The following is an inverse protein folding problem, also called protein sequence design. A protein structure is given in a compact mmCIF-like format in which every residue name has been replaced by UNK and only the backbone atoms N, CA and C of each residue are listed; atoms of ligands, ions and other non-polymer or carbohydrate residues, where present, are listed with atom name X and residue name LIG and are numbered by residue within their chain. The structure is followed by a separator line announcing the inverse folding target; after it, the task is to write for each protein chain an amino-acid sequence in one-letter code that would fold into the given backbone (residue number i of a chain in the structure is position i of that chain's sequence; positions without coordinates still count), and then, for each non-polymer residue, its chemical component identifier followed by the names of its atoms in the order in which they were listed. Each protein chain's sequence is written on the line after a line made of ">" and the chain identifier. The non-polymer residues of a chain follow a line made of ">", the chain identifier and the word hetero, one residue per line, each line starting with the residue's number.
data_IF_433982984424
#
_entry.id   IF_433982984424
#
_cell.length_a   1.000
_cell.length_b   1.000
_cell.length_c   1.000
_cell.angle_alpha   90.00
_cell.angle_beta   90.00
_cell.angle_gamma   90.00
#
_symmetry.space_group_name_H-M   'P 1'
#
loop_
_entity.id
_entity.type
_entity.pdbx_description
1 polymer ?
#
# COMPACT_ATOMS: atom_id res chain seq x y z
N UNK A 1 23.23 49.36 8.35
CA UNK A 1 23.08 47.67 8.40
C UNK A 1 21.82 47.28 7.41
N UNK A 2 22.28 46.50 6.96
CA UNK A 2 21.00 45.95 5.87
C UNK A 2 20.08 45.00 6.99
N UNK A 3 18.89 45.91 7.06
CA UNK A 3 17.79 45.12 7.66
C UNK A 3 18.05 43.42 7.52
N UNK A 4 18.09 42.38 8.30
CA UNK A 4 17.79 41.06 7.90
C UNK A 4 16.54 40.61 8.30
N UNK A 5 16.33 38.99 7.12
CA UNK A 5 14.83 38.66 7.06
C UNK A 5 14.38 38.66 8.42
N UNK A 6 14.65 38.29 9.39
CA UNK A 6 14.03 37.72 10.65
C UNK A 6 13.58 38.77 11.43
N UNK A 7 14.40 39.92 11.06
CA UNK A 7 13.67 41.57 11.73
C UNK A 7 12.91 42.19 10.87
N UNK A 8 12.81 41.85 9.66
CA UNK A 8 12.20 42.50 9.11
C UNK A 8 10.41 42.02 8.85
N UNK A 9 10.67 40.91 9.27
CA UNK A 9 8.91 39.85 9.66
C UNK A 9 9.05 39.83 10.58
N UNK A 10 10.10 40.25 11.71
CA UNK A 10 9.37 40.60 13.05
C UNK A 10 8.68 41.70 12.91
N UNK A 11 9.59 43.07 12.76
CA UNK A 11 8.47 44.48 12.79
C UNK A 11 6.86 44.37 11.20
N UNK A 12 7.11 43.33 10.35
CA UNK A 12 5.83 43.49 9.62
C UNK A 12 5.15 42.66 10.90
N UNK A 13 5.09 41.78 11.47
CA UNK A 13 4.19 41.35 12.83
C UNK A 13 3.53 42.56 13.55
N UNK A 14 4.76 42.71 14.20
CA UNK A 14 4.80 43.77 15.55
C UNK A 14 3.83 45.42 14.95
N UNK A 15 4.16 45.32 13.46
CA UNK A 15 3.47 46.59 13.07
C UNK A 15 1.93 46.40 12.93
N UNK A 16 1.36 44.72 12.76
CA UNK A 16 -0.01 44.51 12.62
C UNK A 16 -0.51 44.06 14.26
N UNK A 17 -0.24 44.18 14.74
CA UNK A 17 -0.04 43.61 16.53
C UNK A 17 -0.42 41.89 16.41
N UNK A 18 0.26 41.22 15.70
CA UNK A 18 0.10 40.09 15.61
C UNK A 18 1.02 39.33 16.47
N UNK A 19 0.34 38.28 17.60
CA UNK A 19 1.43 37.82 18.70
C UNK A 19 1.85 36.24 17.86
N UNK A 20 3.10 35.99 18.19
CA UNK A 20 3.99 34.54 17.52
C UNK A 20 2.60 33.43 17.95
N UNK A 21 1.85 33.52 19.09
CA UNK A 21 1.00 32.37 19.94
C UNK A 21 0.00 32.48 18.43
N UNK A 22 -0.36 33.22 17.50
CA UNK A 22 -1.68 33.56 16.33
C UNK A 22 -1.16 32.78 15.39
N UNK A 23 0.01 33.20 14.87
CA UNK A 23 0.68 32.29 13.98
C UNK A 23 0.75 30.50 14.23
N UNK A 24 1.19 30.03 15.53
CA UNK A 24 1.93 29.39 15.80
C UNK A 24 0.37 28.50 15.62
N UNK A 25 -0.35 28.97 16.20
CA UNK A 25 -1.82 28.09 16.16
C UNK A 25 -2.24 28.10 14.64
N UNK A 26 -2.43 28.57 13.92
CA UNK A 26 -2.83 28.83 12.88
C UNK A 26 -1.76 27.69 11.55
N UNK A 27 -0.62 28.50 11.77
CA UNK A 27 0.85 27.61 10.68
C UNK A 27 0.95 26.17 11.26
N UNK A 28 0.87 26.10 12.61
CA UNK A 28 1.32 24.79 13.38
C UNK A 28 2.89 24.90 13.49
N UNK A 29 3.49 26.04 13.13
CA UNK A 29 5.04 25.81 13.52
C UNK A 29 5.11 26.61 14.86
N UNK A 30 6.42 25.54 15.67
CA UNK A 30 6.41 25.75 17.09
C UNK A 30 7.16 27.18 17.17
N UNK A 31 6.00 27.97 18.35
CA UNK A 31 6.47 29.44 18.71
C UNK A 31 8.79 29.57 18.93
N UNK A 32 9.16 28.30 19.54
CA UNK A 32 10.77 27.97 19.27
C UNK A 32 11.15 28.21 17.97
N UNK A 33 10.58 27.89 16.58
CA UNK A 33 10.80 28.07 15.36
C UNK A 33 10.64 29.73 14.43
N UNK A 34 9.28 30.04 15.38
CA UNK A 34 9.30 31.34 14.88
C UNK A 34 10.06 32.53 15.49
N UNK A 35 10.57 32.00 17.16
CA UNK A 35 11.62 33.00 17.84
C UNK A 35 12.87 32.66 16.59
N UNK A 36 13.23 31.79 16.65
CA UNK A 36 14.56 31.28 15.99
C UNK A 36 14.52 31.88 14.58
N UNK A 37 13.43 32.29 13.84
CA UNK A 37 13.28 32.83 12.30
C UNK A 37 13.59 34.44 12.52
N UNK A 38 12.41 35.12 13.42
CA UNK A 38 13.00 36.25 13.66
C UNK A 38 14.21 36.71 14.78
N UNK A 39 14.77 35.93 15.10
CA UNK A 39 16.59 35.94 15.53
C UNK A 39 17.71 35.62 14.74
N UNK A 40 17.35 35.12 13.17
CA UNK A 40 17.72 34.49 12.24
C UNK A 40 18.71 33.16 12.61
N UNK A 41 18.02 32.52 13.81
CA UNK A 41 19.26 31.33 14.06
C UNK A 41 18.65 29.79 13.83
N UNK A 42 18.78 29.77 12.13
CA UNK A 42 18.73 28.98 11.05
C UNK A 42 18.85 27.28 11.24
N UNK A 43 20.45 28.02 12.59
CA UNK A 43 20.65 26.65 13.24
C UNK A 43 19.92 25.80 14.02
N UNK A 44 18.52 26.33 14.91
CA UNK A 44 17.50 25.92 15.66
C UNK A 44 16.98 24.97 14.72
N UNK A 45 16.73 25.49 13.47
CA UNK A 45 15.12 24.72 12.53
C UNK A 45 15.22 23.69 12.26
N UNK A 46 14.14 22.87 11.77
CA UNK A 46 14.68 21.32 11.69
C UNK A 46 15.90 21.07 10.59
N UNK A 47 15.98 21.70 9.41
CA UNK A 47 16.61 22.43 7.95
C UNK A 47 16.16 21.54 6.73
N UNK A 48 16.76 21.96 5.76
CA UNK A 48 16.60 21.35 4.49
C UNK A 48 15.16 22.31 3.88
N UNK A 49 14.05 21.58 3.28
CA UNK A 49 12.94 22.17 2.77
C UNK A 49 11.98 23.17 3.38
N UNK A 50 12.45 22.43 5.29
CA UNK A 50 11.24 23.04 6.48
C UNK A 50 11.58 24.36 6.41
N UNK A 51 12.95 25.10 6.75
CA UNK A 51 12.90 26.56 6.69
C UNK A 51 12.22 27.62 5.98
N UNK A 52 12.54 26.94 4.32
CA UNK A 52 12.20 28.07 3.59
C UNK A 52 9.99 27.54 3.74
N UNK A 53 9.31 25.94 4.07
CA UNK A 53 8.14 26.32 3.95
C UNK A 53 8.16 27.10 5.20
N UNK A 54 8.31 27.13 6.41
CA UNK A 54 8.47 27.82 7.63
C UNK A 54 8.35 29.46 7.45
N UNK A 55 9.28 30.26 6.95
CA UNK A 55 10.04 31.07 6.43
C UNK A 55 8.79 31.56 5.23
N UNK A 56 8.08 31.04 4.48
CA UNK A 56 6.69 31.00 3.66
C UNK A 56 5.80 31.24 4.50
N UNK A 57 5.40 29.93 5.07
CA UNK A 57 4.75 30.23 6.03
C UNK A 57 4.11 31.47 6.61
N UNK A 58 5.17 32.15 7.49
CA UNK A 58 5.30 32.78 8.38
C UNK A 58 4.73 34.10 7.58
N UNK A 59 5.36 34.63 6.48
CA UNK A 59 5.25 35.59 5.92
C UNK A 59 3.74 35.80 5.24
N UNK A 60 3.41 34.67 4.65
CA UNK A 60 2.13 34.59 4.12
C UNK A 60 0.70 34.67 5.57
N UNK A 61 1.34 34.28 6.35
CA UNK A 61 0.35 34.57 7.66
C UNK A 61 0.21 35.89 8.35
N UNK A 62 1.39 36.96 7.98
CA UNK A 62 1.56 38.40 7.75
C UNK A 62 0.82 39.10 7.14
N UNK A 63 1.06 38.65 5.99
CA UNK A 63 1.00 39.21 4.64
C UNK A 63 1.97 39.90 4.11
N UNK A 64 2.85 39.21 4.76
CA UNK A 64 4.31 39.89 4.02
C UNK A 64 4.22 39.36 2.76
N UNK A 65 4.99 39.51 1.39
CA UNK A 65 5.24 39.31 -0.05
C UNK A 65 6.21 38.09 0.64
N UNK A 66 5.32 36.62 0.03
CA UNK A 66 6.23 35.49 0.40
C UNK A 66 7.81 35.47 -0.71
N UNK A 67 7.49 35.98 -1.70
CA UNK A 67 8.88 35.13 -2.94
C UNK A 67 9.94 36.72 -2.36
N UNK A 68 9.70 37.76 -1.80
CA UNK A 68 10.80 38.50 -1.08
C UNK A 68 11.25 38.03 -0.21
N UNK A 69 10.24 37.56 0.85
CA UNK A 69 11.06 36.80 2.27
C UNK A 69 12.21 35.39 1.94
N UNK A 70 11.50 34.88 0.77
CA UNK A 70 12.52 33.71 0.33
C UNK A 70 13.67 34.53 -0.56
N UNK A 71 13.65 35.05 -0.90
CA UNK A 71 14.82 35.86 -2.07
C UNK A 71 15.83 36.20 -0.65
N UNK A 72 15.05 37.10 -0.03
CA UNK A 72 15.94 37.81 1.42
C UNK A 72 16.70 36.40 2.11
N UNK A 73 16.02 35.47 2.60
CA UNK A 73 16.55 34.29 3.23
C UNK A 73 17.47 33.53 2.51
N UNK A 74 17.39 33.51 0.62
CA UNK A 74 18.42 32.69 0.23
C UNK A 74 19.88 33.90 -0.20
N UNK A 75 19.56 35.07 0.07
CA UNK A 75 20.76 35.77 0.25
C UNK A 75 21.22 35.65 1.52
N UNK A 76 20.60 35.71 2.34
CA UNK A 76 21.30 35.63 4.11
C UNK A 76 22.11 34.58 4.13
N UNK A 77 21.63 33.31 3.57
CA UNK A 77 22.65 31.90 3.49
C UNK A 77 23.78 31.87 2.73
N UNK A 78 23.37 32.71 1.19
CA UNK A 78 24.72 32.89 0.92
C UNK A 78 25.78 34.07 1.28
N UNK A 79 25.23 34.89 1.86
CA UNK A 79 26.05 35.74 2.76
C UNK A 79 27.09 34.83 3.91
N UNK A 80 26.53 34.06 4.69
CA UNK A 80 26.95 32.89 5.83
C UNK A 80 27.78 31.73 5.06
N UNK A 81 27.93 32.01 3.68
CA UNK A 81 28.76 30.37 3.10
C UNK A 81 27.62 29.56 3.61
N UNK A 82 26.56 29.12 4.00
CA UNK A 82 25.44 27.47 3.73
C UNK A 82 25.26 27.84 3.00
N UNK A 83 25.22 26.61 1.93
CA UNK A 83 24.48 26.23 0.90
C UNK A 83 23.16 25.14 1.29
N UNK A 84 22.25 25.44 0.24
CA UNK A 84 21.20 24.47 0.91
C UNK A 84 21.14 23.08 1.28
N UNK A 85 22.03 22.32 1.11
CA UNK A 85 22.82 21.22 1.50
C UNK A 85 23.32 20.55 2.37
N UNK A 86 23.57 21.67 3.27
CA UNK A 86 24.92 21.37 4.39
C UNK A 86 23.71 21.05 5.74
N UNK A 87 22.40 21.68 5.96
CA UNK A 87 21.13 21.54 6.33
C UNK A 87 20.21 19.84 6.61
N UNK A 88 21.22 18.98 5.92
CA UNK A 88 20.12 17.82 5.31
C UNK A 88 20.77 17.10 6.66
N UNK A 89 21.88 17.12 6.96
CA UNK A 89 22.53 16.56 8.30
C UNK A 89 21.24 15.83 9.64
N UNK A 90 20.40 16.12 9.39
CA UNK A 90 19.22 15.84 10.95
C UNK A 90 17.58 15.64 10.62
N UNK A 91 17.80 14.53 10.89
CA UNK A 91 16.50 14.13 10.80
C UNK A 91 15.60 13.69 9.63
N UNK A 92 16.09 13.04 8.81
CA UNK A 92 15.17 11.86 7.86
C UNK A 92 14.06 11.35 8.37
N UNK A 93 12.81 12.11 8.43
CA UNK A 93 12.14 11.59 8.60
C UNK A 93 11.52 10.59 7.03
N UNK A 94 11.12 9.33 7.11
CA UNK A 94 10.58 8.89 6.99
C UNK A 94 9.08 8.91 6.17
N UNK A 95 8.65 10.19 6.03
CA UNK A 95 7.52 10.99 5.71
C UNK A 95 7.37 10.91 3.85
N UNK A 96 7.36 9.70 3.21
CA UNK A 96 6.76 10.17 2.11
C UNK A 96 5.73 11.13 1.63
N UNK A 97 6.12 11.87 1.76
CA UNK A 97 5.24 12.90 0.95
C UNK A 97 5.04 12.90 -0.39
N UNK A 98 4.15 12.37 -0.99
CA UNK A 98 3.29 12.40 -2.54
C UNK A 98 3.83 14.33 -2.62
N UNK A 99 4.36 14.89 -2.83
CA UNK A 99 4.34 16.21 -3.20
C UNK A 99 4.00 16.22 -4.63
N UNK A 100 2.78 16.34 -5.36
CA UNK A 100 2.49 17.47 -5.91
C UNK A 100 2.98 17.87 -7.20
N UNK A 101 3.78 16.95 -7.91
CA UNK A 101 4.38 17.61 -9.20
C UNK A 101 4.37 16.08 -9.96
N UNK A 102 2.99 15.79 -10.11
CA UNK A 102 3.14 14.05 -11.04
C UNK A 102 2.47 14.69 -12.74
N UNK A 103 2.99 15.91 -12.98
CA UNK A 103 3.59 16.54 -14.61
C UNK A 103 4.42 15.63 -14.91
N UNK A 104 5.34 14.95 -14.46
CA UNK A 104 6.33 14.57 -14.98
C UNK A 104 7.05 13.21 -14.35
N UNK A 105 5.80 12.36 -14.16
CA UNK A 105 5.90 10.85 -13.60
C UNK A 105 6.88 10.23 -14.89
N UNK A 106 8.12 9.82 -14.34
CA UNK A 106 8.54 8.70 -15.49
C UNK A 106 7.89 7.63 -16.08
N UNK A 107 7.57 7.57 -17.09
CA UNK A 107 6.99 6.36 -17.61
C UNK A 107 7.33 4.72 -17.33
N UNK A 108 8.28 5.12 -16.55
CA UNK A 108 8.69 3.27 -15.69
C UNK A 108 7.59 3.36 -14.84
N UNK A 109 6.76 4.09 -13.83
CA UNK A 109 5.56 3.85 -12.91
C UNK A 109 4.86 3.21 -13.39
N UNK A 110 4.55 3.85 -14.73
CA UNK A 110 2.93 3.96 -15.41
C UNK A 110 3.55 1.82 -15.81
N UNK A 111 4.87 1.67 -16.48
CA UNK A 111 4.87 0.52 -17.07
C UNK A 111 4.67 -0.59 -15.50
N UNK A 112 5.52 -0.53 -14.62
CA UNK A 112 5.26 -1.29 -13.35
C UNK A 112 3.67 -1.57 -12.97
N UNK A 113 2.95 -0.55 -12.79
CA UNK A 113 1.57 -0.64 -12.73
C UNK A 113 1.01 -1.41 -14.32
N UNK A 114 1.23 -1.21 -15.10
CA UNK A 114 0.75 -2.26 -15.79
C UNK A 114 0.83 -3.45 -15.77
N UNK A 115 2.43 -3.74 -15.81
CA UNK A 115 2.53 -5.12 -15.64
C UNK A 115 2.25 -5.97 -14.36
N UNK A 116 1.56 -5.48 -13.02
CA UNK A 116 1.41 -5.90 -12.05
C UNK A 116 -0.12 -6.31 -12.18
N UNK A 117 -0.67 -5.13 -13.06
CA UNK A 117 -2.60 -5.56 -13.91
C UNK A 117 -2.32 -6.53 -14.64
N UNK A 118 -1.62 -6.72 -15.37
CA UNK A 118 -1.40 -8.00 -16.49
C UNK A 118 -1.24 -9.25 -16.05
N UNK A 119 -0.55 -9.39 -14.98
CA UNK A 119 0.32 -10.45 -14.34
C UNK A 119 -1.00 -10.66 -13.04
N UNK A 120 -1.67 -10.16 -12.69
CA UNK A 120 -2.78 -10.42 -11.97
C UNK A 120 -3.83 -10.61 -12.19
N UNK A 121 -3.86 -10.38 -13.86
CA UNK A 121 -5.23 -10.48 -14.89
C UNK A 121 -5.09 -11.86 -15.51
N UNK A 122 -3.73 -12.21 -16.05
CA UNK A 122 -3.78 -13.22 -15.99
C UNK A 122 -3.28 -15.05 -15.32
N UNK A 123 -3.38 -14.90 -13.64
CA UNK A 123 -3.42 -15.25 -12.96
C UNK A 123 -4.68 -15.66 -13.04
N UNK A 124 -5.64 -14.53 -12.18
CA UNK A 124 -7.24 -15.20 -12.65
C UNK A 124 -7.53 -15.72 -13.74
N UNK A 125 -7.29 -15.53 -15.01
CA UNK A 125 -7.67 -16.42 -16.08
C UNK A 125 -7.63 -17.57 -15.91
N UNK A 126 -5.97 -18.11 -15.79
CA UNK A 126 -5.14 -19.05 -15.69
C UNK A 126 -5.69 -19.86 -14.62
N UNK A 127 -6.12 -19.34 -13.65
CA UNK A 127 -6.65 -20.12 -12.68
C UNK A 127 -8.37 -20.47 -12.50
N UNK A 128 -8.78 -19.54 -13.11
CA UNK A 128 -10.51 -19.92 -13.40
C UNK A 128 -10.56 -21.19 -14.50
N UNK A 129 -9.63 -21.12 -15.36
CA UNK A 129 -9.46 -22.37 -16.40
C UNK A 129 -8.99 -23.70 -15.64
N UNK A 130 -7.92 -23.44 -14.88
CA UNK A 130 -7.43 -24.60 -14.07
C UNK A 130 -8.66 -25.52 -13.26
N UNK A 131 -9.38 -24.47 -12.28
CA UNK A 131 -10.39 -24.61 -11.40
C UNK A 131 -11.35 -25.67 -12.28
N UNK A 132 -11.82 -25.07 -13.44
CA UNK A 132 -12.51 -25.90 -14.44
C UNK A 132 -12.08 -27.52 -14.69
N UNK A 133 -10.70 -27.22 -15.00
CA UNK A 133 -10.18 -28.55 -15.37
C UNK A 133 -9.85 -29.90 -14.32
N UNK A 134 -10.03 -28.92 -13.41
CA UNK A 134 -10.05 -30.02 -11.99
C UNK A 134 -11.19 -31.31 -11.48
N UNK A 135 -12.54 -30.50 -11.56
CA UNK A 135 -13.65 -31.31 -11.42
C UNK A 135 -13.56 -32.74 -12.55
N UNK A 136 -12.93 -32.72 -13.35
CA UNK A 136 -13.20 -33.74 -14.15
C UNK A 136 -11.63 -34.72 -13.73
N UNK A 137 -12.92 -35.45 -12.17
CA UNK A 137 -11.91 -36.46 -12.16
C UNK A 137 -13.47 -37.62 -11.54
N UNK A 138 -13.20 -38.64 -12.58
CA UNK A 138 -14.66 -39.42 -13.20
C UNK A 138 -15.44 -40.48 -12.22
N UNK A 139 -16.41 -40.24 -12.44
CA UNK A 139 -17.40 -41.07 -11.26
C UNK A 139 -16.63 -42.81 -11.90
N UNK A 140 -15.76 -42.62 -11.40
CA UNK A 140 -14.98 -44.23 -11.40
C UNK A 140 -15.36 -45.23 -10.03
N UNK A 141 -15.30 -44.44 -8.76
CA UNK A 141 -15.90 -44.88 -7.61
C UNK A 141 -17.42 -45.77 -7.42
N UNK A 142 -18.37 -44.45 -8.23
CA UNK A 142 -19.56 -44.89 -7.64
C UNK A 142 -20.01 -46.10 -9.08
N UNK A 143 -19.38 -46.06 -10.15
CA UNK A 143 -19.65 -46.74 -11.20
C UNK A 143 -19.08 -48.28 -10.84
N UNK A 144 -17.92 -48.37 -10.03
CA UNK A 144 -16.95 -49.67 -9.90
C UNK A 144 -17.55 -50.57 -8.59
N UNK A 145 -18.45 -49.33 -7.91
CA UNK A 145 -19.29 -50.05 -7.03
C UNK A 145 -20.61 -50.50 -7.42
N UNK A 146 -21.43 -49.97 -8.40
CA UNK A 146 -22.37 -50.29 -8.56
C UNK A 146 -22.47 -51.40 -10.06
N UNK A 147 -20.93 -51.96 -10.68
CA UNK A 147 -20.64 -53.07 -10.92
C UNK A 147 -20.48 -54.46 -10.38
N UNK A 148 -19.89 -54.34 -8.67
CA UNK A 148 -19.49 -54.90 -7.94
C UNK A 148 -20.89 -55.73 -7.41
N UNK A 149 -21.91 -54.34 -7.06
CA UNK A 149 -23.21 -54.96 -6.59
C UNK A 149 -23.82 -55.88 -7.62
N UNK A 150 -23.59 -55.18 -8.63
CA UNK A 150 -24.47 -56.22 -10.19
C UNK A 150 -24.30 -57.73 -10.19
N UNK A 151 -22.98 -58.00 -10.56
CA UNK A 151 -22.10 -58.70 -10.27
C UNK A 151 -22.53 -59.87 -8.96
N UNK A 152 -22.65 -58.97 -7.78
CA UNK A 152 -22.20 -59.87 -6.37
C UNK A 152 -23.98 -60.29 -6.55
N UNK A 153 -25.00 -59.68 -7.12
CA UNK A 153 -26.76 -60.51 -6.99
C UNK A 153 -27.06 -61.38 -8.61
N UNK A 154 -25.75 -61.47 -8.95
CA UNK A 154 -25.80 -62.31 -10.08
C UNK A 154 -25.21 -63.81 -9.67
N UNK A 155 -24.32 -63.63 -9.01
CA UNK A 155 -23.36 -64.89 -8.41
C UNK A 155 -24.62 -65.42 -7.08
N UNK A 156 -25.40 -64.74 -6.88
CA UNK A 156 -25.81 -65.24 -5.20
C UNK A 156 -27.40 -65.80 -6.15
N UNK A 157 -27.61 -65.74 -7.06
CA UNK A 157 -28.87 -66.28 -8.13
C UNK A 157 -28.30 -67.61 -8.28
N UNK A 158 -27.34 -67.27 -9.12
CA UNK A 158 -26.57 -68.80 -9.64
C UNK A 158 -26.43 -69.80 -9.02
N UNK A 159 -25.61 -69.61 -8.30
CA UNK A 159 -25.35 -70.32 -6.38
C UNK A 159 -26.42 -71.09 -6.13
N UNK A 160 -27.49 -70.36 -5.88
CA UNK A 160 -28.80 -70.81 -5.11
C UNK A 160 -29.34 -71.60 -5.85
N UNK A 161 -29.46 -71.27 -7.37
CA UNK A 161 -30.38 -72.02 -8.46
C UNK A 161 -29.13 -73.77 -8.59
N UNK A 162 -27.72 -73.42 -8.20
CA UNK A 162 -27.30 -74.52 -8.69
C UNK A 162 -27.57 -75.51 -7.06
N UNK A 163 -27.92 -75.03 -5.97
CA UNK A 163 -27.45 -75.94 -4.74
C UNK A 163 -29.26 -76.46 -4.75
N UNK A 164 -29.91 -75.25 -5.21
CA UNK A 164 -31.50 -76.54 -5.41
C UNK A 164 -31.58 -77.47 -5.96
N UNK A 165 -31.10 -77.14 -7.79
CA UNK A 165 -30.43 -78.47 -8.01
C UNK A 165 -29.71 -79.53 -7.82
N UNK A 166 -28.92 -79.90 -6.85
CA UNK A 166 -28.31 -80.46 -6.49
C UNK A 166 -29.23 -81.26 -4.98
N UNK A 167 -30.49 -80.83 -4.43
CA UNK A 167 -31.04 -81.60 -3.56
C UNK A 167 -32.44 -82.23 -4.34
N UNK A 168 -32.58 -81.87 -5.30
CA UNK A 168 -33.33 -83.02 -6.13
C UNK A 168 -32.79 -84.09 -6.94
N UNK A 169 -31.63 -83.97 -7.11
CA UNK A 169 -31.22 -85.27 -7.46
C UNK A 169 -30.95 -86.84 -6.35
N UNK A 170 -30.56 -86.22 -5.02
CA UNK A 170 -30.68 -87.04 -4.01
C UNK A 170 -31.86 -88.06 -3.75
N UNK A 171 -32.93 -87.10 -3.98
CA UNK A 171 -34.53 -87.58 -3.76
C UNK A 171 -35.05 -88.39 -4.80
N UNK A 172 -34.28 -88.57 -5.91
CA UNK A 172 -35.05 -89.87 -6.48
C UNK A 172 -34.28 -91.04 -6.99
N UNK A 173 -33.26 -91.44 -6.11
CA UNK A 173 -33.25 -92.79 -6.11
C UNK A 173 -33.50 -93.49 -4.40
N UNK A 174 -34.42 -93.37 -4.10
CA UNK A 174 -35.10 -94.00 -2.39
C UNK A 174 -36.26 -94.35 -3.08
N UNK A 175 -36.75 -94.07 -4.22
CA UNK A 175 -38.01 -94.88 -4.31
C UNK A 175 -37.85 -95.82 -5.72
N UNK A 176 -37.43 -96.95 -5.52
CA UNK A 176 -37.78 -98.03 -6.23
C UNK A 176 -37.07 -99.06 -5.58
N UNK A 177 -37.81 -99.86 -4.80
CA UNK A 177 -37.60 -101.42 -4.71
C UNK A 177 -39.34 -101.97 -4.58
#
# INVERSE_FOLDING_TARGET
>A
MAESIGEKLRLAREARGIALRDISEQTRISIRYLEAIEADDYRRLPGGIFNRSFIRAYAKFIGYDENNALEDYARTLRERGETDDEGSKSHHSLVYTDDGNARRSSLKTLFLAILILAALSAAVYFGLRFYQRSQHSPRRSEQRMNDVLHNASTTRRSVMILTANQKTKEGQHAVFV
#
